data_IF_044351489655
#
_entry.id   IF_044351489655
#
_cell.length_a   1.000
_cell.length_b   1.000
_cell.length_c   1.000
_cell.angle_alpha   90.00
_cell.angle_beta   90.00
_cell.angle_gamma   90.00
#
_symmetry.space_group_name_H-M   'P 1'
#
loop_
_entity.id
_entity.type
_entity.pdbx_description
1 polymer ?
#
# COMPACT_ATOMS: atom_id res chain seq x y z
N UNK A 1 6.33 22.19 12.60
CA UNK A 1 5.27 22.56 11.27
C UNK A 1 4.31 21.44 11.42
N UNK A 2 3.37 21.54 11.30
CA UNK A 2 1.95 20.83 11.64
C UNK A 2 1.55 20.42 9.61
N UNK A 3 1.07 18.79 10.11
CA UNK A 3 0.40 18.15 9.31
C UNK A 3 -0.86 17.35 9.81
N UNK A 4 -1.15 17.60 9.08
CA UNK A 4 -2.56 17.32 10.22
C UNK A 4 -3.31 15.57 9.92
N UNK A 5 -2.78 14.40 10.71
CA UNK A 5 -3.23 13.03 10.71
C UNK A 5 -5.03 13.27 10.71
N UNK A 6 -5.71 12.86 9.63
CA UNK A 6 -7.46 12.63 9.67
C UNK A 6 -7.41 12.26 11.22
N UNK A 7 -8.60 13.03 11.74
CA UNK A 7 -8.93 12.82 13.27
C UNK A 7 -9.87 11.75 13.43
N UNK A 8 -9.77 10.57 14.12
CA UNK A 8 -10.44 8.76 14.64
C UNK A 8 -10.37 8.34 13.62
N UNK A 9 -9.71 7.09 14.52
CA UNK A 9 -10.43 6.05 14.94
C UNK A 9 -8.92 5.65 16.10
N UNK A 10 -8.68 6.19 16.98
CA UNK A 10 -8.63 5.36 17.76
C UNK A 10 -9.42 4.16 18.73
N UNK A 11 -9.36 3.19 17.95
CA UNK A 11 -10.17 2.10 18.49
C UNK A 11 -9.79 0.98 18.56
N UNK A 12 -8.37 0.40 19.29
CA UNK A 12 -7.71 -0.77 19.67
C UNK A 12 -7.14 -1.48 17.73
N UNK A 13 -6.50 -2.04 18.26
CA UNK A 13 -5.80 -3.10 16.89
C UNK A 13 -6.79 -4.07 17.20
N UNK A 14 -7.73 -4.26 16.67
CA UNK A 14 -8.66 -5.12 15.85
C UNK A 14 -7.82 -6.33 15.22
N UNK A 15 -8.00 -7.47 15.54
CA UNK A 15 -7.39 -8.75 14.78
C UNK A 15 -8.19 -8.03 13.23
N UNK A 16 -7.27 -7.64 12.35
CA UNK A 16 -7.66 -7.22 10.82
C UNK A 16 -8.60 -8.85 9.86
N UNK A 17 -9.64 -8.49 9.48
CA UNK A 17 -10.87 -9.04 9.08
C UNK A 17 -10.40 -9.49 7.60
N UNK A 18 -9.72 -10.96 7.50
CA UNK A 18 -9.02 -11.60 6.25
C UNK A 18 -10.09 -11.27 5.25
N UNK A 19 -11.59 -11.09 5.45
CA UNK A 19 -12.51 -10.77 4.39
C UNK A 19 -12.25 -9.63 4.17
N UNK A 20 -12.31 -8.53 4.37
CA UNK A 20 -12.55 -6.89 4.51
C UNK A 20 -11.37 -7.31 3.48
N UNK A 21 -9.93 -7.10 4.60
CA UNK A 21 -8.92 -7.10 3.74
C UNK A 21 -8.85 -7.91 2.00
N UNK A 22 -9.07 -8.90 1.54
CA UNK A 22 -9.69 -10.04 0.38
C UNK A 22 -10.29 -8.73 -0.22
N UNK A 23 -11.82 -8.38 0.50
CA UNK A 23 -12.22 -7.64 -0.69
C UNK A 23 -11.53 -6.32 -0.81
N UNK A 24 -11.17 -5.15 -0.06
CA UNK A 24 -10.09 -4.34 -0.20
C UNK A 24 -9.17 -4.68 -1.63
N UNK A 25 -8.57 -5.10 -1.43
CA UNK A 25 -7.42 -6.13 -2.52
C UNK A 25 -8.22 -6.30 -3.88
N UNK A 26 -9.26 -6.96 -4.15
CA UNK A 26 -10.28 -7.39 -4.67
C UNK A 26 -10.79 -6.32 -6.17
N UNK A 27 -10.99 -5.05 -4.89
CA UNK A 27 -11.10 -3.75 -5.82
C UNK A 27 -10.22 -3.17 -5.66
N UNK A 28 -8.98 -2.89 -5.38
CA UNK A 28 -7.66 -2.00 -5.54
C UNK A 28 -7.03 -2.54 -7.39
N UNK A 29 -7.08 -4.33 -7.17
CA UNK A 29 -6.99 -5.03 -8.45
C UNK A 29 -7.59 -4.92 -9.77
N UNK A 30 -9.00 -4.41 -9.59
CA UNK A 30 -10.17 -4.41 -9.83
C UNK A 30 -9.78 -2.57 -10.99
N UNK A 31 -9.98 -1.88 -10.50
CA UNK A 31 -9.04 -0.21 -10.26
C UNK A 31 -8.28 -0.12 -11.33
N UNK A 32 -6.89 -1.09 -10.95
CA UNK A 32 -5.66 -1.62 -11.52
C UNK A 32 -5.45 -2.41 -13.20
N UNK A 33 -6.84 -2.82 -13.25
CA UNK A 33 -7.48 -3.42 -14.30
C UNK A 33 -8.31 -2.60 -15.27
N UNK A 34 -8.68 -1.32 -14.59
CA UNK A 34 -9.34 -0.46 -15.43
C UNK A 34 -8.68 0.45 -16.22
N UNK A 35 -7.45 0.88 -15.41
CA UNK A 35 -6.70 1.75 -15.70
C UNK A 35 -5.87 1.07 -16.76
N UNK A 36 -5.39 -0.43 -16.72
CA UNK A 36 -4.34 -0.95 -17.72
C UNK A 36 -5.15 -1.04 -18.92
N UNK A 37 -6.46 -1.07 -19.43
CA UNK A 37 -7.17 -0.43 -20.39
C UNK A 37 -6.95 0.83 -21.11
N UNK A 38 -6.47 1.73 -20.82
CA UNK A 38 -5.97 3.27 -20.75
C UNK A 38 -5.04 3.77 -21.24
N UNK A 39 -3.77 2.71 -21.14
CA UNK A 39 -2.26 2.95 -21.66
C UNK A 39 -2.04 3.11 -22.66
N UNK A 40 -2.12 4.39 -23.55
CA UNK A 40 -1.48 4.31 -24.61
C UNK A 40 0.04 4.98 -24.33
N UNK A 41 0.90 4.22 -24.54
CA UNK A 41 2.63 4.73 -24.81
C UNK A 41 3.23 5.66 -23.69
N UNK A 42 2.65 6.49 -23.60
CA UNK A 42 3.68 7.78 -22.47
C UNK A 42 3.58 7.58 -21.65
N UNK A 43 2.75 6.79 -20.61
CA UNK A 43 2.68 6.67 -19.24
C UNK A 43 3.23 5.63 -18.52
N UNK A 44 4.43 4.70 -19.62
CA UNK A 44 4.84 3.69 -18.74
C UNK A 44 6.12 4.24 -17.95
N UNK A 45 6.67 4.79 -18.19
CA UNK A 45 8.07 5.38 -17.79
C UNK A 45 7.73 6.08 -16.40
N UNK A 46 6.55 6.89 -16.19
CA UNK A 46 6.09 7.29 -14.95
C UNK A 46 5.52 6.20 -14.24
N UNK A 47 5.31 4.76 -14.68
CA UNK A 47 4.93 3.63 -14.04
C UNK A 47 5.63 3.00 -13.40
N UNK A 48 7.22 3.06 -13.99
CA UNK A 48 8.23 2.18 -13.27
C UNK A 48 9.06 2.55 -12.69
N UNK A 49 9.01 4.44 -12.23
CA UNK A 49 9.01 5.00 -11.89
C UNK A 49 8.51 5.20 -9.96
N UNK A 50 7.11 4.84 -10.30
CA UNK A 50 6.21 4.51 -9.22
C UNK A 50 6.19 3.14 -8.80
N UNK A 51 6.42 2.26 -9.56
CA UNK A 51 6.71 0.71 -9.26
C UNK A 51 7.84 0.78 -8.23
N UNK A 52 8.53 1.79 -8.85
CA UNK A 52 10.37 1.26 -8.08
C UNK A 52 10.07 1.90 -6.73
N UNK A 53 9.41 2.80 -6.24
CA UNK A 53 9.27 3.87 -5.09
C UNK A 53 8.37 2.89 -4.32
N UNK A 54 7.08 2.24 -4.60
CA UNK A 54 6.40 1.35 -3.76
C UNK A 54 7.08 0.17 -3.76
N UNK A 55 8.00 -0.42 -4.36
CA UNK A 55 9.29 -1.62 -4.05
C UNK A 55 9.67 -1.27 -2.79
N UNK A 56 10.42 -0.28 -3.03
CA UNK A 56 11.50 0.40 -2.25
C UNK A 56 10.87 0.76 -0.39
N UNK A 57 9.50 1.17 -0.46
CA UNK A 57 8.76 1.25 0.27
C UNK A 57 7.96 0.54 1.66
N UNK A 58 7.90 -0.56 0.74
CA UNK A 58 7.30 -2.66 0.73
C UNK A 58 8.77 -3.13 1.44
N UNK A 59 9.97 -2.81 0.95
CA UNK A 59 10.92 -3.45 1.85
C UNK A 59 11.55 -2.70 2.83
N UNK A 60 11.22 -1.63 2.87
CA UNK A 60 11.19 -0.76 4.60
C UNK A 60 10.76 -0.98 5.31
N UNK A 61 8.93 -1.12 4.99
CA UNK A 61 8.28 -2.11 6.27
C UNK A 61 8.90 -3.57 6.97
N UNK A 62 9.08 -3.91 5.66
CA UNK A 62 9.35 -5.51 5.71
C UNK A 62 10.37 -5.41 6.75
N UNK A 63 12.03 -4.67 6.67
CA UNK A 63 13.05 -4.96 7.23
C UNK A 63 12.98 -3.82 8.68
N UNK A 64 11.70 -2.72 9.05
CA UNK A 64 11.23 -2.21 10.22
C UNK A 64 10.45 -3.54 11.21
N UNK A 65 10.08 -4.52 10.81
CA UNK A 65 9.05 -5.79 11.11
C UNK A 65 10.08 -6.80 11.48
N UNK A 66 11.13 -6.95 10.90
CA UNK A 66 12.19 -7.81 11.07
C UNK A 66 13.07 -7.26 12.19
N UNK A 67 13.87 -6.21 12.27
CA UNK A 67 14.07 -5.78 13.62
C UNK A 67 13.32 -5.50 14.39
N UNK A 68 12.17 -5.25 14.67
CA UNK A 68 11.37 -5.78 16.31
C UNK A 68 11.39 -7.15 16.41
N UNK A 69 11.56 -7.77 15.51
CA UNK A 69 11.60 -9.92 16.31
C UNK A 69 13.12 -9.87 17.02
N UNK A 70 14.69 -9.04 16.08
CA UNK A 70 15.59 -9.44 16.97
C UNK A 70 15.67 -8.25 18.25
N UNK A 71 14.77 -7.68 18.73
CA UNK A 71 14.71 -6.92 20.03
C UNK A 71 13.78 -7.15 21.32
N UNK A 72 13.54 -9.35 20.89
CA UNK A 72 12.99 -10.05 21.75
C UNK A 72 13.97 -11.10 22.21
#
# INVERSE_FOLDING_TARGET
MPGSHLPGNQAHPQPADPVAIKAEVDALLAELRASAGAADGAEAGVDITRRARILEQAHEVLVDALATVDKI
#
